data_IF_225370869255
#
_entry.id   IF_225370869255
#
_cell.length_a   1.000
_cell.length_b   1.000
_cell.length_c   1.000
_cell.angle_alpha   90.00
_cell.angle_beta   90.00
_cell.angle_gamma   90.00
#
_symmetry.space_group_name_H-M   'P 1'
#
loop_
_entity.id
_entity.type
_entity.pdbx_description
1 polymer ?
#
# COMPACT_ATOMS: atom_id res chain seq x y z
N UNK A 1 45.77 34.63 15.51
CA UNK A 1 45.24 33.95 15.60
C UNK A 1 43.15 34.44 15.44
N UNK A 2 42.76 34.42 14.29
CA UNK A 2 41.58 34.38 13.83
C UNK A 2 41.00 33.06 14.01
N UNK A 3 40.29 32.91 15.36
CA UNK A 3 39.22 32.08 15.22
C UNK A 3 38.06 31.85 13.73
N UNK A 4 37.82 30.68 13.09
CA UNK A 4 36.51 30.55 12.60
C UNK A 4 34.92 31.35 13.23
N UNK A 5 34.31 31.97 12.32
CA UNK A 5 33.03 32.31 13.06
C UNK A 5 31.99 31.52 12.60
N UNK A 6 31.48 30.28 13.18
CA UNK A 6 30.42 29.25 12.51
C UNK A 6 29.42 30.58 12.59
N UNK A 7 29.24 31.02 11.64
CA UNK A 7 27.66 31.17 10.99
C UNK A 7 26.79 30.40 10.97
N UNK A 8 25.88 29.97 12.34
CA UNK A 8 24.36 28.59 12.17
C UNK A 8 23.57 29.95 11.72
N UNK A 9 23.32 29.42 10.59
CA UNK A 9 22.06 30.02 9.80
C UNK A 9 21.23 29.12 10.19
N UNK A 10 20.14 29.26 11.44
CA UNK A 10 18.73 28.85 11.56
C UNK A 10 18.13 28.88 10.61
N UNK A 11 17.79 28.13 9.47
CA UNK A 11 16.77 28.20 8.88
C UNK A 11 15.46 28.13 9.47
N UNK A 12 15.10 29.03 10.04
CA UNK A 12 13.47 29.37 10.18
C UNK A 12 12.61 28.62 9.13
N UNK A 13 12.01 27.01 9.42
CA UNK A 13 11.02 26.52 9.00
C UNK A 13 9.84 26.98 9.97
N UNK A 14 9.71 28.18 10.07
CA UNK A 14 8.52 29.11 10.60
C UNK A 14 7.44 29.33 9.68
N UNK A 15 5.60 29.00 9.50
CA UNK A 15 4.47 29.76 9.12
C UNK A 15 4.43 29.41 7.39
N UNK A 16 4.03 28.62 6.64
CA UNK A 16 3.23 28.55 5.96
C UNK A 16 1.56 27.75 5.80
N UNK A 17 1.36 27.41 7.35
CA UNK A 17 0.02 26.66 8.31
C UNK A 17 -1.15 27.78 7.88
N UNK A 18 -0.59 28.49 6.91
CA UNK A 18 -2.54 30.00 6.99
C UNK A 18 -2.57 29.48 5.30
N UNK A 19 -3.49 28.70 5.26
CA UNK A 19 -4.36 28.26 3.96
C UNK A 19 -5.00 26.51 3.87
N UNK A 20 -6.09 26.70 4.60
CA UNK A 20 -7.09 25.55 4.86
C UNK A 20 -6.76 24.48 3.43
N UNK A 21 -6.10 23.71 3.91
CA UNK A 21 -6.35 22.38 3.47
C UNK A 21 -5.70 21.22 4.70
N UNK A 22 -6.68 21.10 5.40
CA UNK A 22 -6.98 19.93 6.41
C UNK A 22 -6.82 19.03 5.23
N UNK A 23 -5.80 18.43 6.10
CA UNK A 23 -5.03 16.83 5.79
C UNK A 23 -6.17 16.23 6.09
N UNK A 24 -6.99 15.29 5.44
CA UNK A 24 -8.23 14.58 6.01
C UNK A 24 -7.22 13.47 6.71
N UNK A 25 -7.89 13.54 8.00
CA UNK A 25 -7.64 12.30 8.78
C UNK A 25 -8.14 11.08 8.37
N UNK A 26 -8.53 10.91 7.62
CA UNK A 26 -8.96 9.34 6.86
C UNK A 26 -8.36 9.67 5.55
N UNK A 27 -7.85 10.49 5.05
CA UNK A 27 -6.30 10.20 4.08
C UNK A 27 -5.40 9.46 4.67
N UNK A 28 -4.99 10.12 5.43
CA UNK A 28 -3.83 9.98 6.27
C UNK A 28 -3.70 7.87 6.76
N UNK A 29 -5.02 7.97 7.53
CA UNK A 29 -5.76 6.22 7.87
C UNK A 29 -5.67 5.22 6.75
N UNK A 30 -6.51 6.39 5.47
CA UNK A 30 -6.04 5.10 4.59
C UNK A 30 -5.27 4.68 3.89
N UNK A 31 -4.16 5.89 3.87
CA UNK A 31 -2.79 5.62 3.16
C UNK A 31 -1.85 4.50 4.30
N UNK A 32 -1.96 4.60 5.52
CA UNK A 32 -1.25 3.81 6.20
C UNK A 32 -1.74 2.48 6.37
N UNK A 33 -3.02 2.60 6.35
CA UNK A 33 -3.65 1.24 6.33
C UNK A 33 -3.49 0.57 5.12
N UNK A 34 -3.68 1.00 4.11
CA UNK A 34 -3.28 0.27 2.39
C UNK A 34 -1.73 -0.13 2.54
N UNK A 35 -0.83 0.60 3.31
CA UNK A 35 0.73 0.20 3.42
C UNK A 35 0.92 -1.20 4.03
N UNK A 36 0.47 -0.84 5.64
CA UNK A 36 0.18 -2.08 6.31
C UNK A 36 -0.45 -3.50 5.55
N UNK A 37 -1.37 -3.24 4.97
CA UNK A 37 -1.54 -4.13 4.54
C UNK A 37 -1.11 -4.90 3.03
N UNK A 38 -0.33 -4.14 2.81
CA UNK A 38 0.02 -4.60 1.74
C UNK A 38 1.62 -5.21 2.08
N UNK A 39 2.05 -4.17 3.03
CA UNK A 39 3.79 -5.16 3.53
C UNK A 39 3.36 -6.16 4.48
N UNK A 40 2.21 -6.40 5.15
CA UNK A 40 2.05 -7.35 6.30
C UNK A 40 1.00 -8.48 5.76
N UNK A 41 -0.19 -8.14 5.89
CA UNK A 41 -1.14 -9.16 5.82
C UNK A 41 -1.70 -9.63 4.89
N UNK A 42 -1.62 -9.00 3.44
CA UNK A 42 -0.86 -9.99 2.15
C UNK A 42 0.10 -10.73 1.87
N UNK A 43 0.94 -10.42 2.61
CA UNK A 43 1.95 -11.39 2.03
C UNK A 43 2.07 -12.69 3.38
N UNK A 44 2.07 -12.14 4.07
CA UNK A 44 1.40 -12.98 5.30
C UNK A 44 0.16 -14.21 4.96
N UNK A 45 -0.70 -13.64 4.24
CA UNK A 45 -1.75 -14.74 4.14
C UNK A 45 -1.07 -15.43 2.32
N UNK A 46 -1.04 -14.68 1.49
CA UNK A 46 -0.18 -15.78 0.82
C UNK A 46 0.65 -16.76 0.96
N UNK A 47 1.50 -16.37 1.87
CA UNK A 47 2.54 -17.34 2.65
C UNK A 47 1.85 -18.54 3.38
N UNK A 48 1.08 -17.97 4.20
CA UNK A 48 -0.05 -19.26 4.08
C UNK A 48 -0.81 -19.94 3.66
N UNK A 49 -0.69 -19.60 2.61
CA UNK A 49 -1.47 -20.72 1.35
C UNK A 49 -0.46 -21.67 1.18
N UNK A 50 0.34 -20.60 0.30
CA UNK A 50 1.57 -21.31 -0.29
C UNK A 50 2.23 -22.69 0.49
N UNK A 51 2.34 -22.39 1.80
CA UNK A 51 3.16 -22.96 2.70
C UNK A 51 2.42 -24.23 3.06
N UNK A 52 0.54 -24.19 3.15
CA UNK A 52 0.08 -25.27 3.52
C UNK A 52 0.08 -26.10 2.29
N UNK A 53 0.33 -25.77 1.10
CA UNK A 53 0.17 -26.75 -0.12
C UNK A 53 1.30 -27.51 -0.29
N UNK A 54 2.37 -26.95 0.87
CA UNK A 54 3.89 -28.43 0.91
C UNK A 54 4.75 -27.68 -0.39
N UNK A 55 4.60 -26.76 -1.20
CA UNK A 55 4.73 -26.52 -2.63
C UNK A 55 6.23 -26.45 -2.42
N UNK A 56 7.04 -26.90 -3.05
CA UNK A 56 9.06 -26.96 -2.82
C UNK A 56 9.46 -25.86 -4.36
N UNK A 57 9.04 -26.50 -5.27
CA UNK A 57 9.44 -25.60 -6.41
C UNK A 57 8.90 -23.85 -6.96
N UNK A 58 10.02 -23.49 -6.76
CA UNK A 58 9.46 -21.94 -7.18
C UNK A 58 8.62 -21.84 -8.38
N UNK A 59 8.39 -22.73 -9.22
CA UNK A 59 7.69 -22.01 -10.29
C UNK A 59 6.05 -22.90 -9.77
N UNK A 60 6.34 -23.93 -9.36
CA UNK A 60 4.99 -24.22 -8.65
C UNK A 60 3.74 -23.80 -7.54
N UNK A 61 5.10 -22.54 -6.97
CA UNK A 61 4.72 -21.47 -5.63
C UNK A 61 4.11 -20.33 -6.71
N UNK A 62 4.74 -20.06 -7.68
CA UNK A 62 4.54 -18.91 -8.28
C UNK A 62 3.39 -18.86 -9.60
N UNK A 63 2.83 -20.72 -9.46
CA UNK A 63 1.61 -21.20 -10.06
C UNK A 63 0.25 -21.23 -9.14
N UNK A 64 0.61 -21.62 -7.93
CA UNK A 64 -0.59 -21.55 -6.81
C UNK A 64 -0.88 -19.90 -6.51
N UNK A 65 0.37 -18.84 -6.11
CA UNK A 65 0.18 -17.44 -6.13
C UNK A 65 -0.68 -17.03 -7.23
N UNK A 66 -0.51 -17.04 -8.28
CA UNK A 66 -0.86 -16.35 -9.67
C UNK A 66 -2.63 -16.93 -9.43
N UNK A 67 -2.82 -18.43 -9.42
CA UNK A 67 -4.52 -18.75 -8.85
C UNK A 67 -4.72 -18.23 -7.47
N UNK A 68 -4.34 -17.75 -6.22
CA UNK A 68 -4.21 -17.11 -5.39
C UNK A 68 -5.05 -16.08 -5.10
N UNK A 69 -4.07 -15.18 -6.01
CA UNK A 69 -4.52 -13.73 -6.41
C UNK A 69 -5.82 -13.58 -7.10
N UNK A 70 -6.11 -14.62 -8.05
CA UNK A 70 -7.35 -14.57 -9.10
C UNK A 70 -8.47 -14.72 -8.77
N UNK A 71 -8.38 -15.68 -7.15
CA UNK A 71 -9.44 -16.32 -6.68
C UNK A 71 -10.30 -15.94 -5.49
N UNK A 72 -9.11 -14.89 -4.54
CA UNK A 72 -9.24 -14.22 -3.60
C UNK A 72 -9.28 -13.08 -3.49
N UNK A 73 -9.67 -12.00 -4.74
CA UNK A 73 -9.82 -10.68 -4.66
C UNK A 73 -11.07 -10.93 -4.85
N UNK A 74 -12.10 -10.43 -2.88
CA UNK A 74 -12.89 -10.74 -2.81
C UNK A 74 -13.38 -8.94 -2.76
N UNK A 75 -15.06 -8.28 -3.11
CA UNK A 75 -15.27 -7.53 -2.80
C UNK A 75 -16.02 -7.65 -1.64
N UNK A 76 -15.40 -7.13 -0.36
CA UNK A 76 -16.19 -6.51 0.84
C UNK A 76 -17.11 -5.07 1.01
N UNK A 77 -18.14 -5.24 0.88
CA UNK A 77 -19.23 -4.14 0.72
C UNK A 77 -18.96 -2.90 1.35
N UNK A 78 -18.33 -2.84 2.76
CA UNK A 78 -17.68 -1.98 3.00
C UNK A 78 -16.75 -1.10 3.35
N UNK A 79 -15.31 -2.12 3.17
CA UNK A 79 -14.13 -1.87 3.21
C UNK A 79 -13.69 -1.98 1.98
N UNK A 80 -13.65 -1.44 0.78
CA UNK A 80 -13.50 -2.07 -1.10
C UNK A 80 -11.83 -2.23 -0.77
N UNK A 81 -10.95 -2.97 -0.33
CA UNK A 81 -9.76 -3.33 -0.43
C UNK A 81 -10.24 -4.24 -2.00
N UNK A 82 -9.38 -4.53 -3.00
CA UNK A 82 -9.16 -4.78 -3.79
C UNK A 82 -7.25 -5.15 -4.47
N UNK A 83 -7.05 -5.94 -4.84
CA UNK A 83 -5.60 -5.59 -5.84
C UNK A 83 -6.00 -5.74 -7.57
N UNK A 84 -5.09 -5.29 -7.91
CA UNK A 84 -4.65 -5.69 -9.22
C UNK A 84 -3.13 -6.78 -9.62
N UNK A 85 -3.06 -7.54 -9.88
CA UNK A 85 -2.02 -8.32 -10.54
C UNK A 85 -1.53 -7.62 -12.10
N UNK A 86 0.04 -6.53 -12.41
CA UNK A 86 0.24 -5.96 -13.35
C UNK A 86 0.59 -6.36 -13.66
N UNK A 87 1.96 -7.44 -13.49
CA UNK A 87 2.57 -8.30 -14.11
C UNK A 87 3.28 -9.25 -13.16
N UNK A 88 3.49 -10.56 -14.15
CA UNK A 88 4.21 -11.48 -13.11
C UNK A 88 5.75 -11.51 -14.57
N UNK A 89 6.33 -12.19 -13.56
CA UNK A 89 7.97 -12.30 -13.94
C UNK A 89 8.28 -13.37 -13.39
N UNK A 90 8.60 -14.92 -13.97
CA UNK A 90 8.55 -16.06 -13.15
C UNK A 90 7.86 -16.22 -11.81
N UNK A 91 8.98 -15.97 -10.68
CA UNK A 91 8.31 -16.34 -9.27
C UNK A 91 7.86 -14.66 -8.81
N UNK A 92 7.97 -13.52 -9.37
CA UNK A 92 7.76 -11.83 -9.19
C UNK A 92 6.45 -11.18 -9.67
N UNK A 93 5.45 -10.93 -8.68
CA UNK A 93 4.27 -10.60 -9.11
C UNK A 93 4.35 -8.89 -8.64
N UNK A 94 4.32 -8.11 -9.75
CA UNK A 94 3.87 -6.80 -9.52
C UNK A 94 2.17 -6.51 -8.86
N UNK A 95 1.86 -6.21 -8.11
CA UNK A 95 0.57 -5.90 -7.24
C UNK A 95 0.38 -4.69 -6.73
N UNK A 96 -0.73 -4.00 -7.13
CA UNK A 96 -1.27 -2.98 -6.53
C UNK A 96 -2.43 -2.76 -5.99
N UNK A 97 -2.55 -2.85 -4.84
CA UNK A 97 -3.31 -2.95 -3.65
C UNK A 97 -3.93 -1.69 -3.51
N UNK A 98 -5.34 -1.66 -3.71
CA UNK A 98 -6.40 -0.34 -3.38
C UNK A 98 -7.20 -0.49 -2.01
N UNK A 99 -7.43 0.44 -1.18
CA UNK A 99 -8.26 0.77 -0.21
C UNK A 99 -9.01 1.70 -0.45
N UNK A 100 -10.50 1.79 -0.69
CA UNK A 100 -11.70 3.07 -0.48
C UNK A 100 -12.29 2.89 0.49
N UNK A 101 -11.94 3.87 1.99
CA UNK A 101 -13.17 3.65 3.02
C UNK A 101 -13.98 5.32 3.23
N UNK A 102 -14.82 5.39 3.68
CA UNK A 102 -15.92 5.91 4.04
C UNK A 102 -15.67 6.61 5.34
N UNK A 103 -15.86 7.63 5.70
CA UNK A 103 -15.34 7.68 6.79
C UNK A 103 -17.02 7.78 7.89
N UNK A 104 -17.08 6.89 8.74
CA UNK A 104 -18.30 6.12 9.71
C UNK A 104 -18.84 7.57 10.25
N UNK A 105 -18.15 8.50 10.70
CA UNK A 105 -18.42 9.93 11.50
C UNK A 105 -19.62 10.26 11.14
N UNK A 106 -20.50 11.14 11.56
CA UNK A 106 -21.81 11.69 11.38
C UNK A 106 -21.61 12.73 11.84
N UNK A 107 -20.38 13.34 12.33
CA UNK A 107 -20.04 14.87 12.53
C UNK A 107 -18.58 15.41 11.85
N UNK A 108 -19.21 16.66 11.38
CA UNK A 108 -18.12 17.92 10.92
C UNK A 108 -16.24 17.30 11.33
N UNK A 109 -16.13 17.79 10.91
CA UNK A 109 -15.08 17.61 9.90
C UNK A 109 -15.30 16.61 9.13
N UNK A 110 -15.06 15.11 9.18
CA UNK A 110 -15.51 14.29 9.04
C UNK A 110 -16.75 13.28 8.13
N UNK A 111 -17.86 13.98 8.07
CA UNK A 111 -19.13 13.62 7.94
C UNK A 111 -19.24 13.50 6.59
N UNK A 112 -19.50 12.27 6.07
CA UNK A 112 -19.63 11.72 4.59
C UNK A 112 -18.34 11.86 3.89
N UNK A 113 -17.35 12.37 4.60
CA UNK A 113 -15.86 12.36 3.54
C UNK A 113 -15.74 10.52 3.10
N UNK A 114 -14.96 10.46 2.47
CA UNK A 114 -14.27 9.39 1.42
C UNK A 114 -12.62 9.40 1.36
N UNK A 115 -11.76 8.77 1.25
CA UNK A 115 -10.97 8.26 1.03
C UNK A 115 -10.18 7.36 -0.10
N UNK A 116 -9.33 7.34 -0.75
CA UNK A 116 -9.30 6.28 -1.64
C UNK A 116 -7.42 6.16 -1.47
N UNK A 117 -6.78 5.27 -1.43
CA UNK A 117 -4.94 5.20 -1.84
C UNK A 117 -4.49 3.87 -2.13
N UNK A 118 -3.86 3.65 -3.17
CA UNK A 118 -3.09 2.64 -3.53
C UNK A 118 -1.78 2.27 -2.85
N UNK A 119 -1.08 1.18 -2.43
CA UNK A 119 0.02 0.54 -2.15
C UNK A 119 0.76 -0.57 -3.50
N UNK A 120 1.46 -0.13 -4.23
CA UNK A 120 2.62 -0.69 -4.71
C UNK A 120 3.62 -1.46 -4.58
N UNK A 121 3.37 -3.19 -4.98
CA UNK A 121 4.51 -3.75 -4.29
C UNK A 121 4.97 -5.12 -5.21
N UNK A 122 6.36 -5.15 -5.06
CA UNK A 122 6.62 -6.35 -5.66
C UNK A 122 6.69 -7.90 -5.18
N UNK A 123 5.65 -8.78 -4.77
CA UNK A 123 6.05 -10.01 -4.15
C UNK A 123 6.61 -10.88 -5.06
N UNK A 124 7.90 -11.78 -4.45
CA UNK A 124 8.30 -12.97 -4.92
C UNK A 124 8.43 -14.21 -3.81
N UNK A 125 8.23 -15.37 -4.55
CA UNK A 125 7.19 -16.15 -3.36
C UNK A 125 8.32 -17.24 -4.55
N UNK A 126 9.33 -17.07 -5.26
CA UNK A 126 10.55 -17.88 -4.98
C UNK A 126 10.76 -19.09 -4.05
N UNK A 127 10.59 -18.92 -2.43
CA UNK A 127 11.59 -19.32 -1.41
C UNK A 127 10.83 -18.67 -0.21
N UNK A 128 9.93 -18.39 -0.24
CA UNK A 128 8.60 -17.52 0.97
C UNK A 128 8.26 -16.59 0.25
N UNK A 129 7.83 -15.63 1.19
CA UNK A 129 7.24 -14.53 0.35
C UNK A 129 8.03 -13.00 0.76
N UNK A 130 8.48 -12.60 -0.16
CA UNK A 130 9.25 -11.28 0.08
C UNK A 130 8.63 -9.87 -0.67
N UNK A 131 8.27 -8.58 0.24
CA UNK A 131 7.86 -7.78 -0.62
C UNK A 131 8.65 -6.63 -0.47
N UNK A 132 9.14 -5.90 -1.82
CA UNK A 132 9.20 -4.67 -2.26
C UNK A 132 8.66 -3.57 -2.70
N UNK A 133 8.79 -2.53 -1.67
CA UNK A 133 8.08 -1.66 -2.18
C UNK A 133 8.51 -1.00 -3.28
N UNK A 134 7.69 -0.45 -4.10
CA UNK A 134 7.71 0.39 -5.64
C UNK A 134 7.32 1.91 -6.16
N UNK A 135 7.64 2.74 -6.71
CA UNK A 135 6.30 3.67 -7.07
C UNK A 135 5.44 3.04 -7.89
N UNK A 136 4.28 3.47 -7.65
CA UNK A 136 2.70 3.58 -8.38
C UNK A 136 3.22 4.22 -8.99
N UNK A 137 2.97 3.87 -10.63
CA UNK A 137 2.94 4.49 -11.79
C UNK A 137 1.81 5.33 -11.54
N UNK A 138 1.29 5.62 -12.79
CA UNK A 138 0.38 6.95 -13.20
C UNK A 138 -1.12 5.87 -13.61
N UNK A 139 -0.62 4.71 -14.21
CA UNK A 139 -2.31 3.79 -14.54
C UNK A 139 -2.67 3.57 -13.45
N UNK A 140 -1.58 3.13 -12.24
CA UNK A 140 -2.16 2.55 -10.57
C UNK A 140 -2.94 3.88 -9.90
N UNK A 141 -2.55 5.37 -10.18
CA UNK A 141 -2.99 6.26 -10.15
C UNK A 141 -4.27 6.73 -10.15
N UNK A 142 -4.55 6.43 -11.32
CA UNK A 142 -5.75 6.98 -12.59
C UNK A 142 -6.82 5.90 -12.17
N UNK A 143 -6.99 4.40 -11.64
CA UNK A 143 -7.69 3.43 -11.44
C UNK A 143 -8.49 3.74 -9.84
N UNK A 144 -7.37 4.81 -9.22
CA UNK A 144 -8.49 5.47 -7.70
C UNK A 144 -9.96 5.89 -8.07
N UNK A 145 -10.87 5.29 -7.47
CA UNK A 145 -12.29 5.69 -7.27
C UNK A 145 -12.82 7.09 -7.09
#
# INVERSE_FOLDING_TARGET
>A
MRGPRFVVVMASCVLLCFGGAGCSTIQSETDEDVAGRADYDLPDALRKELDSHGLTSPAERADAAQTWFNETNPPDVNVVDWWVVRSREGTRFRVDLYRHMKSGSLLPPDAGKSASSVACRVYDVAHGVTVQQVDCPKESLDDLP
#
